data_IF_655993137136
#
_entry.id   IF_655993137136
#
_cell.length_a   1.000
_cell.length_b   1.000
_cell.length_c   1.000
_cell.angle_alpha   90.00
_cell.angle_beta   90.00
_cell.angle_gamma   90.00
#
_symmetry.space_group_name_H-M   'P 1'
#
loop_
_entity.id
_entity.type
_entity.pdbx_description
1 polymer ?
#
# COMPACT_ATOMS: atom_id res chain seq x y z
N UNK A 1 8.37 56.18 34.00
CA UNK A 1 7.46 56.07 32.93
C UNK A 1 7.83 56.06 31.55
N UNK A 2 7.21 54.81 31.02
CA UNK A 2 7.43 54.49 29.54
C UNK A 2 6.95 53.18 29.37
N UNK A 3 5.35 52.70 28.30
CA UNK A 3 4.31 52.11 28.59
C UNK A 3 4.94 50.78 27.91
N UNK A 4 3.62 49.92 28.66
CA UNK A 4 3.49 48.57 28.35
C UNK A 4 2.48 48.58 27.15
N UNK A 5 2.79 48.25 26.02
CA UNK A 5 2.09 47.54 24.98
C UNK A 5 1.81 46.18 24.56
N UNK A 6 1.37 45.34 25.31
CA UNK A 6 1.14 44.03 24.87
C UNK A 6 0.41 43.54 24.05
N UNK A 7 0.84 43.79 22.58
CA UNK A 7 0.47 43.11 21.22
C UNK A 7 0.34 41.61 21.54
N UNK A 8 -1.19 40.74 22.11
CA UNK A 8 -1.17 39.46 22.14
C UNK A 8 -1.36 38.84 20.79
N UNK A 9 -0.41 37.87 19.75
CA UNK A 9 0.01 37.40 19.23
C UNK A 9 -1.05 36.82 19.69
N UNK A 10 -2.65 36.00 18.73
CA UNK A 10 -3.12 34.99 19.21
C UNK A 10 -1.84 33.78 18.24
N UNK A 11 -2.25 32.71 19.45
CA UNK A 11 -1.51 31.53 18.79
C UNK A 11 -1.90 30.93 18.13
N UNK A 12 -1.29 30.99 16.87
CA UNK A 12 -1.50 29.78 15.78
C UNK A 12 -2.36 28.43 16.06
N UNK A 13 -3.10 27.86 16.44
CA UNK A 13 -3.38 26.31 16.18
C UNK A 13 -3.00 25.75 15.07
N UNK A 14 -1.46 25.36 15.38
CA UNK A 14 -1.58 24.09 13.72
C UNK A 14 -2.71 23.05 13.65
N UNK A 15 -3.45 23.51 12.78
CA UNK A 15 -4.04 22.43 11.99
C UNK A 15 -4.04 20.97 12.49
N UNK A 16 -4.94 20.41 12.99
CA UNK A 16 -5.76 19.23 12.87
C UNK A 16 -5.64 18.70 11.40
N UNK A 17 -5.19 17.54 11.25
CA UNK A 17 -4.52 17.32 9.67
C UNK A 17 -5.92 17.28 8.38
N UNK A 18 -6.03 18.33 8.03
CA UNK A 18 -7.45 18.56 7.28
C UNK A 18 -7.89 17.51 6.14
N UNK A 19 -7.00 16.83 5.72
CA UNK A 19 -6.90 15.32 5.11
C UNK A 19 -7.49 14.12 5.75
N UNK A 20 -7.40 14.27 7.39
CA UNK A 20 -7.98 12.86 8.17
C UNK A 20 -9.12 13.35 8.72
N UNK A 21 -8.78 14.17 9.69
CA UNK A 21 -9.93 14.42 10.85
C UNK A 21 -11.16 15.47 10.10
N UNK A 22 -12.13 14.85 9.97
CA UNK A 22 -13.59 15.57 10.00
C UNK A 22 -13.97 17.06 11.03
N UNK A 23 -13.80 16.63 12.06
CA UNK A 23 -14.17 17.40 12.90
C UNK A 23 -12.97 17.57 14.09
N UNK A 24 -13.26 19.15 15.01
CA UNK A 24 -12.35 19.04 16.10
C UNK A 24 -12.91 19.45 17.47
N UNK A 25 -12.28 19.17 18.76
CA UNK A 25 -12.99 19.41 19.78
C UNK A 25 -13.82 20.79 19.64
N UNK A 26 -13.63 21.62 19.08
CA UNK A 26 -14.60 23.01 18.77
C UNK A 26 -15.28 23.15 17.91
N UNK A 27 -15.55 22.04 17.15
CA UNK A 27 -16.42 22.42 16.25
C UNK A 27 -17.96 22.24 16.09
N UNK A 28 -18.78 23.41 16.46
CA UNK A 28 -20.23 23.14 16.36
C UNK A 28 -20.97 22.06 15.01
N UNK A 29 -21.44 20.72 15.73
CA UNK A 29 -21.78 19.70 15.18
C UNK A 29 -22.71 20.37 14.23
N UNK A 30 -24.06 20.93 14.85
CA UNK A 30 -24.97 21.53 13.90
C UNK A 30 -25.19 22.66 12.96
N UNK A 31 -23.70 23.30 12.84
CA UNK A 31 -23.16 24.52 12.04
C UNK A 31 -22.97 23.83 10.62
N UNK A 32 -21.79 22.73 11.40
CA UNK A 32 -20.97 22.55 10.54
C UNK A 32 -21.64 21.19 9.65
N UNK A 33 -22.74 20.42 10.23
CA UNK A 33 -23.11 19.42 8.94
C UNK A 33 -24.26 20.89 8.70
N UNK A 34 -24.82 21.76 8.59
CA UNK A 34 -25.67 22.59 7.31
C UNK A 34 -24.64 23.29 6.15
N UNK A 35 -23.62 23.96 6.87
CA UNK A 35 -22.65 24.11 5.96
C UNK A 35 -21.51 22.97 4.78
N UNK A 36 -21.81 21.76 5.67
CA UNK A 36 -21.30 19.94 4.75
C UNK A 36 -22.78 20.17 3.82
N UNK A 37 -24.21 20.33 4.06
CA UNK A 37 -25.07 20.54 3.08
C UNK A 37 -25.40 21.39 1.92
N UNK A 38 -25.35 23.02 2.57
CA UNK A 38 -25.13 23.83 1.18
C UNK A 38 -24.24 23.30 0.44
N UNK A 39 -22.75 23.25 0.83
CA UNK A 39 -21.66 22.50 0.13
C UNK A 39 -21.85 21.78 -0.52
N UNK A 40 -22.41 20.69 -0.61
CA UNK A 40 -23.17 19.66 -0.68
C UNK A 40 -24.40 19.96 -2.56
N UNK A 41 -25.04 20.44 -1.95
CA UNK A 41 -26.05 20.98 -2.95
C UNK A 41 -25.32 22.19 -3.83
N UNK A 42 -24.68 22.70 -3.42
CA UNK A 42 -23.85 23.60 -4.58
C UNK A 42 -22.72 23.03 -5.21
N UNK A 43 -22.42 21.83 -4.98
CA UNK A 43 -22.16 21.34 -5.99
C UNK A 43 -22.86 20.25 -7.05
N UNK A 44 -23.19 19.88 -6.27
CA UNK A 44 -24.43 19.11 -7.04
C UNK A 44 -25.47 20.13 -8.42
N UNK A 45 -25.76 21.27 -7.89
CA UNK A 45 -26.23 22.09 -8.66
C UNK A 45 -25.05 22.88 -9.75
N UNK A 46 -23.72 22.72 -9.52
CA UNK A 46 -22.80 23.38 -10.28
C UNK A 46 -22.30 24.77 -10.29
N UNK A 47 -23.08 25.07 -8.99
CA UNK A 47 -22.79 26.16 -7.78
C UNK A 47 -21.45 26.51 -7.12
N UNK A 48 -21.02 27.54 -6.93
CA UNK A 48 -19.94 27.93 -6.51
C UNK A 48 -20.41 27.26 -4.42
N UNK A 49 -19.19 26.56 -4.01
CA UNK A 49 -19.90 26.63 -2.21
C UNK A 49 -19.45 27.94 -2.19
N UNK A 50 -20.10 28.26 -0.70
CA UNK A 50 -19.67 29.17 0.33
C UNK A 50 -18.42 28.57 1.50
N UNK A 51 -18.12 27.50 1.26
CA UNK A 51 -17.50 26.91 2.31
C UNK A 51 -16.47 26.19 1.25
N UNK A 52 -14.69 26.21 1.69
CA UNK A 52 -13.99 24.90 1.01
C UNK A 52 -14.07 23.38 1.86
N UNK A 53 -14.86 22.63 0.97
CA UNK A 53 -14.31 21.68 1.07
C UNK A 53 -13.03 20.59 1.81
N UNK A 54 -13.04 19.99 2.64
CA UNK A 54 -11.75 19.58 2.56
C UNK A 54 -11.10 18.74 1.51
N UNK A 55 -10.30 18.84 1.50
CA UNK A 55 -9.16 18.22 -0.09
C UNK A 55 -9.64 16.88 -0.18
N UNK A 56 -9.34 15.88 0.63
CA UNK A 56 -9.97 14.59 0.66
C UNK A 56 -11.07 14.51 0.21
N UNK A 57 -12.24 15.36 0.84
CA UNK A 57 -13.81 15.03 0.15
C UNK A 57 -13.76 15.64 -1.11
N UNK A 58 -12.99 16.90 -1.76
CA UNK A 58 -13.42 17.00 -3.04
C UNK A 58 -12.63 16.13 -3.97
N UNK A 59 -11.44 15.49 -3.67
CA UNK A 59 -10.99 14.58 -4.21
C UNK A 59 -11.82 13.31 -4.72
N UNK A 60 -12.45 13.20 -3.49
CA UNK A 60 -13.63 11.77 -3.67
C UNK A 60 -14.68 11.88 -4.43
N UNK A 61 -15.14 13.20 -4.09
CA UNK A 61 -16.34 13.69 -5.26
C UNK A 61 -16.10 14.01 -6.77
N UNK A 62 -15.12 14.42 -6.97
CA UNK A 62 -14.65 14.57 -8.29
C UNK A 62 -14.73 12.80 -8.91
N UNK A 63 -13.73 11.38 -7.96
CA UNK A 63 -14.17 10.62 -8.63
C UNK A 63 -15.32 10.16 -8.57
N UNK A 64 -16.24 10.24 -7.66
CA UNK A 64 -17.38 9.49 -7.64
C UNK A 64 -18.76 9.84 -8.54
N UNK A 65 -18.06 11.62 -9.08
CA UNK A 65 -18.86 12.22 -10.33
C UNK A 65 -18.51 11.38 -11.10
N UNK A 66 -16.91 10.85 -11.24
CA UNK A 66 -16.58 10.31 -12.65
C UNK A 66 -17.31 8.93 -12.77
N UNK A 67 -17.52 8.10 -11.87
CA UNK A 67 -18.35 6.79 -12.10
C UNK A 67 -19.31 6.92 -11.63
N UNK A 68 -20.53 8.21 -12.22
CA UNK A 68 -21.76 8.47 -12.74
C UNK A 68 -22.84 8.23 -11.55
N UNK A 69 -21.89 8.05 -9.85
CA UNK A 69 -23.07 8.02 -8.81
C UNK A 69 -23.78 9.33 -8.57
N UNK A 70 -25.48 8.87 -8.40
CA UNK A 70 -26.47 9.54 -8.04
C UNK A 70 -26.67 9.85 -6.88
N UNK A 71 -26.69 11.09 -6.17
CA UNK A 71 -26.76 11.46 -4.73
C UNK A 71 -27.89 11.01 -4.15
N UNK A 72 -29.03 10.61 -4.97
CA UNK A 72 -30.25 10.18 -3.98
C UNK A 72 -30.39 8.65 -4.41
N UNK A 73 -29.31 8.08 -5.56
CA UNK A 73 -29.24 6.91 -6.14
C UNK A 73 -29.03 5.75 -4.66
N UNK A 74 -29.67 4.45 -4.55
CA UNK A 74 -29.07 3.32 -3.86
C UNK A 74 -28.60 2.47 -4.60
N UNK A 75 -27.45 2.30 -5.50
CA UNK A 75 -27.06 1.45 -6.53
C UNK A 75 -25.87 0.49 -5.95
N UNK A 76 -26.40 -0.28 -4.66
CA UNK A 76 -26.18 -1.55 -4.05
C UNK A 76 -27.13 -2.33 -4.95
N UNK A 77 -25.64 -3.63 -5.35
CA UNK A 77 -25.99 -4.77 -5.67
C UNK A 77 -26.58 -5.43 -4.57
N UNK A 78 -27.11 -6.45 -4.75
CA UNK A 78 -28.00 -7.45 -3.96
C UNK A 78 -26.35 -7.79 -2.74
N UNK A 79 -25.94 -8.31 -1.48
CA UNK A 79 -25.13 -8.60 -0.50
C UNK A 79 -24.81 -9.97 -0.99
N UNK A 80 -23.31 -10.27 -1.56
CA UNK A 80 -23.23 -11.74 -1.82
C UNK A 80 -23.95 -12.46 -1.03
N UNK A 81 -24.10 -14.00 -1.19
CA UNK A 81 -24.36 -14.84 -0.63
C UNK A 81 -23.61 -15.66 0.38
N UNK A 82 -24.10 -15.88 2.07
CA UNK A 82 -23.31 -16.67 2.73
C UNK A 82 -22.11 -17.41 2.69
N UNK A 83 -22.35 -18.03 1.49
CA UNK A 83 -21.02 -19.20 1.51
C UNK A 83 -19.86 -18.29 0.65
N UNK A 84 -20.49 -17.36 0.06
CA UNK A 84 -19.23 -16.39 -0.46
C UNK A 84 -18.46 -15.77 0.55
N UNK A 85 -19.24 -15.04 1.17
CA UNK A 85 -18.86 -14.14 2.86
C UNK A 85 -17.74 -14.94 3.50
N UNK A 86 -18.04 -16.42 3.62
CA UNK A 86 -17.68 -17.38 4.76
C UNK A 86 -16.51 -17.68 3.88
N UNK A 87 -16.26 -18.36 2.70
CA UNK A 87 -14.93 -18.31 1.84
C UNK A 87 -13.98 -17.49 2.08
N UNK A 88 -14.49 -15.72 1.65
CA UNK A 88 -13.83 -14.88 1.63
C UNK A 88 -13.57 -14.46 3.27
N UNK A 89 -13.87 -14.55 4.54
CA UNK A 89 -13.41 -14.79 5.62
C UNK A 89 -12.53 -15.30 5.70
N UNK A 90 -12.55 -16.93 5.68
CA UNK A 90 -11.22 -18.14 5.76
C UNK A 90 -10.77 -17.64 5.07
N UNK A 91 -10.27 -16.79 4.01
CA UNK A 91 -8.97 -16.23 3.27
C UNK A 91 -8.39 -15.04 3.99
N UNK A 92 -9.00 -14.91 3.90
CA UNK A 92 -8.44 -13.19 4.78
C UNK A 92 -7.40 -13.62 5.62
N UNK A 93 -6.67 -12.67 5.96
CA UNK A 93 -5.26 -12.53 6.61
C UNK A 93 -5.99 -12.07 8.08
N UNK A 94 -6.81 -11.18 7.57
CA UNK A 94 -7.16 -10.24 8.76
C UNK A 94 -8.16 -11.15 10.07
N UNK A 95 -8.36 -12.36 9.54
CA UNK A 95 -9.30 -13.29 10.98
C UNK A 95 -8.25 -13.89 11.67
N UNK A 96 -6.90 -14.43 11.59
CA UNK A 96 -6.00 -14.22 12.83
C UNK A 96 -5.52 -13.09 13.22
N UNK A 97 -6.34 -11.83 13.54
CA UNK A 97 -6.31 -10.79 14.12
C UNK A 97 -7.86 -10.25 14.54
N UNK A 98 -8.50 -10.70 14.07
CA UNK A 98 -9.74 -10.32 14.41
C UNK A 98 -9.97 -10.43 15.91
N UNK A 99 -10.08 -11.17 16.80
CA UNK A 99 -9.82 -11.29 18.20
C UNK A 99 -8.82 -10.05 19.04
N UNK A 100 -8.22 -9.22 18.22
CA UNK A 100 -7.33 -8.38 18.98
C UNK A 100 -7.65 -6.72 18.54
N UNK A 101 -8.42 -6.96 16.81
CA UNK A 101 -9.92 -6.02 16.83
C UNK A 101 -10.96 -5.91 17.70
N UNK A 102 -11.26 -6.69 17.95
CA UNK A 102 -12.64 -6.90 18.65
C UNK A 102 -12.28 -6.87 19.88
N UNK A 103 -11.18 -7.38 20.73
CA UNK A 103 -10.46 -6.66 21.91
C UNK A 103 -10.79 -4.99 22.21
N UNK A 104 -10.27 -4.16 20.72
CA UNK A 104 -9.82 -2.97 20.93
C UNK A 104 -10.93 -1.56 20.37
N UNK A 105 -12.15 -2.47 19.58
CA UNK A 105 -13.04 -1.76 19.58
C UNK A 105 -14.06 -2.47 19.65
N UNK A 106 -14.80 -2.98 19.74
CA UNK A 106 -16.61 -4.14 19.94
C UNK A 106 -17.15 -3.35 21.13
N UNK A 107 -16.30 -3.47 22.58
CA UNK A 107 -16.53 -2.42 23.80
C UNK A 107 -17.09 -0.77 23.54
N UNK A 108 -15.88 -0.10 22.95
CA UNK A 108 -16.25 0.88 22.71
C UNK A 108 -17.46 1.07 21.73
N UNK A 109 -17.19 0.44 20.53
CA UNK A 109 -18.44 0.01 19.41
C UNK A 109 -19.56 0.65 20.44
N UNK A 110 -20.03 -0.33 21.01
CA UNK A 110 -21.42 -0.42 21.69
C UNK A 110 -21.38 0.33 22.86
N UNK A 111 -20.58 1.07 23.39
CA UNK A 111 -20.65 2.01 24.48
C UNK A 111 -20.94 3.33 23.59
N UNK A 112 -20.25 3.71 22.86
CA UNK A 112 -20.60 4.97 21.89
C UNK A 112 -21.69 4.63 20.91
N UNK A 113 -22.36 3.99 20.38
CA UNK A 113 -23.70 3.76 19.51
C UNK A 113 -23.14 3.59 18.16
N UNK A 114 -22.28 2.61 18.20
CA UNK A 114 -21.20 2.35 16.66
C UNK A 114 -21.42 1.39 15.96
N UNK A 115 -20.68 0.89 14.79
CA UNK A 115 -20.74 -0.46 14.96
C UNK A 115 -19.08 -0.93 14.20
N UNK A 116 -18.13 -1.35 14.11
CA UNK A 116 -17.03 -1.82 13.63
C UNK A 116 -17.73 -2.76 12.31
N UNK A 117 -17.08 -1.99 11.16
CA UNK A 117 -17.30 -3.04 10.21
C UNK A 117 -15.73 -3.27 9.22
N UNK A 118 -15.46 -4.05 8.96
CA UNK A 118 -13.93 -4.70 8.37
C UNK A 118 -14.46 -4.92 7.11
N UNK A 119 -13.41 -4.75 5.84
CA UNK A 119 -13.64 -5.02 4.91
C UNK A 119 -12.59 -5.71 4.05
N UNK A 120 -12.54 -6.07 2.69
CA UNK A 120 -11.36 -6.50 1.94
C UNK A 120 -10.96 -5.40 1.39
N UNK A 121 -9.51 -5.53 0.63
CA UNK A 121 -9.31 -4.35 -0.78
C UNK A 121 -10.02 -4.34 -1.57
N UNK A 122 -11.07 -5.09 -1.73
CA UNK A 122 -11.59 -4.69 -3.04
C UNK A 122 -12.71 -4.08 -2.20
N UNK A 123 -12.85 -3.64 -1.33
CA UNK A 123 -14.38 -2.88 -0.50
C UNK A 123 -15.70 -3.82 -0.05
N UNK A 124 -15.02 -5.41 -0.49
CA UNK A 124 -15.89 -6.58 0.09
C UNK A 124 -16.13 -6.29 1.70
N UNK A 125 -17.28 -5.97 2.57
CA UNK A 125 -17.65 -6.02 3.75
C UNK A 125 -17.82 -7.71 4.33
N UNK A 126 -16.94 -7.85 4.98
CA UNK A 126 -16.09 -9.18 5.51
C UNK A 126 -16.79 -9.08 7.14
N UNK A 127 -16.73 -8.72 7.83
CA UNK A 127 -17.58 -8.48 9.39
C UNK A 127 -17.84 -7.00 9.66
N UNK A 128 -19.38 -7.35 10.08
CA UNK A 128 -19.61 -6.00 11.10
C UNK A 128 -20.41 -6.78 12.23
N UNK A 129 -19.77 -5.69 13.59
CA UNK A 129 -20.10 -5.97 14.51
C UNK A 129 -20.05 -4.85 15.99
N UNK A 130 -20.83 -4.75 16.78
CA UNK A 130 -21.34 -3.48 17.71
C UNK A 130 -22.80 -3.31 17.79
N UNK A 131 -23.31 -1.92 17.94
CA UNK A 131 -24.36 -1.79 19.30
C UNK A 131 -25.63 -2.29 17.82
N UNK A 132 -26.70 -3.22 18.31
CA UNK A 132 -27.49 -3.75 17.51
C UNK A 132 -28.62 -2.08 17.25
N UNK A 133 -28.86 -1.49 17.50
CA UNK A 133 -29.50 -0.04 17.16
C UNK A 133 -29.29 0.30 15.75
N UNK A 134 -27.92 0.90 15.77
CA UNK A 134 -26.64 0.89 14.85
C UNK A 134 -26.93 -0.31 13.65
N UNK A 135 -26.40 -0.81 13.92
CA UNK A 135 -26.86 -2.56 13.08
C UNK A 135 -28.21 -2.51 12.16
N UNK A 136 -29.45 -1.75 13.29
CA UNK A 136 -30.42 -2.03 11.92
C UNK A 136 -30.55 -0.78 10.98
N UNK A 137 -29.79 0.47 11.67
CA UNK A 137 -29.91 2.07 10.69
C UNK A 137 -29.18 1.28 9.24
N UNK A 138 -27.55 0.56 9.73
CA UNK A 138 -27.10 -0.11 8.82
C UNK A 138 -28.00 -0.45 8.00
N UNK A 139 -28.54 -1.91 7.74
CA UNK A 139 -29.25 -2.51 7.42
C UNK A 139 -29.87 -1.73 6.50
N UNK A 140 -30.83 -0.77 6.76
CA UNK A 140 -31.62 0.31 5.73
C UNK A 140 -30.47 1.05 4.92
N UNK A 141 -29.26 0.75 4.67
CA UNK A 141 -28.31 1.49 4.24
C UNK A 141 -27.77 0.09 3.31
N UNK A 142 -28.22 -0.81 2.91
CA UNK A 142 -27.85 -2.19 2.60
C UNK A 142 -26.09 -2.49 3.34
N UNK A 143 -25.82 -1.74 4.20
CA UNK A 143 -24.35 -2.04 4.94
C UNK A 143 -24.48 -3.25 5.78
N UNK A 144 -24.21 -4.70 4.54
CA UNK A 144 -23.88 -5.62 5.50
C UNK A 144 -23.20 -6.81 5.19
N UNK A 145 -22.54 -7.47 5.52
CA UNK A 145 -21.65 -8.47 5.33
C UNK A 145 -21.95 -8.96 3.61
N UNK A 146 -20.58 -8.71 3.27
CA UNK A 146 -21.24 -8.95 1.28
C UNK A 146 -21.36 -8.45 0.34
N UNK A 147 -21.93 -7.07 1.15
CA UNK A 147 -21.57 -5.75 0.28
C UNK A 147 -20.20 -5.22 0.02
N UNK A 148 -20.65 -4.50 -1.48
CA UNK A 148 -19.61 -3.51 -2.12
C UNK A 148 -19.83 -2.18 -1.58
N UNK A 149 -18.59 -1.93 -0.84
CA UNK A 149 -18.38 -0.26 0.16
C UNK A 149 -17.19 0.24 -0.75
N UNK A 150 -17.12 0.49 -2.13
CA UNK A 150 -16.44 1.15 -2.63
C UNK A 150 -17.28 2.35 -3.11
N UNK A 151 -15.87 3.81 -3.59
CA UNK A 151 -16.57 5.14 -4.08
C UNK A 151 -17.21 4.78 -5.06
N UNK A 152 -16.60 3.51 -6.00
CA UNK A 152 -17.93 3.67 -7.28
C UNK A 152 -19.34 2.85 -6.99
N UNK A 153 -19.45 2.18 -5.47
CA UNK A 153 -21.48 1.47 -5.24
C UNK A 153 -21.75 2.67 -4.87
N UNK A 154 -21.33 3.16 -3.63
CA UNK A 154 -22.18 3.82 -2.51
C UNK A 154 -21.73 4.91 -2.76
N UNK A 155 -21.26 5.95 -3.07
CA UNK A 155 -20.05 7.11 -3.56
C UNK A 155 -19.13 7.67 -2.22
N UNK A 156 -19.06 8.92 -1.90
CA UNK A 156 -17.80 9.00 -1.13
C UNK A 156 -18.17 8.53 0.22
N UNK A 157 -17.48 7.27 1.07
CA UNK A 157 -17.74 7.01 2.06
C UNK A 157 -16.55 6.76 2.69
N UNK A 158 -16.17 6.59 4.40
CA UNK A 158 -15.23 6.34 4.75
C UNK A 158 -14.44 5.22 4.21
N UNK A 159 -15.07 3.94 4.17
CA UNK A 159 -14.36 2.69 3.93
C UNK A 159 -13.41 3.10 2.15
N UNK A 160 -14.51 3.23 1.27
CA UNK A 160 -13.78 3.63 -0.21
C UNK A 160 -12.77 4.44 -0.06
N UNK A 161 -13.05 5.96 0.51
CA UNK A 161 -12.39 6.77 0.55
C UNK A 161 -10.86 6.46 1.21
N UNK A 162 -10.84 5.88 2.23
CA UNK A 162 -9.82 5.22 2.82
C UNK A 162 -8.85 4.24 1.64
N UNK A 163 -9.83 3.26 1.13
CA UNK A 163 -9.41 2.54 -0.01
C UNK A 163 -8.20 3.36 -1.13
N UNK A 164 -9.24 4.70 -1.90
CA UNK A 164 -8.59 5.19 -2.63
C UNK A 164 -7.39 5.95 -2.22
N UNK A 165 -7.23 6.80 -1.08
CA UNK A 165 -6.22 7.35 -0.48
C UNK A 165 -5.12 6.99 0.38
N UNK A 166 -5.39 5.63 0.02
CA UNK A 166 -4.27 4.68 1.18
C UNK A 166 -4.22 5.26 2.81
N UNK A 167 -5.09 6.13 2.88
CA UNK A 167 -5.35 6.66 4.46
C UNK A 167 -6.00 6.58 5.32
N UNK A 168 -5.72 6.85 6.04
CA UNK A 168 -6.61 6.78 7.49
C UNK A 168 -8.16 8.26 6.96
N UNK A 169 -9.29 7.77 7.25
CA UNK A 169 -9.99 9.02 6.56
C UNK A 169 -11.33 9.08 8.06
N UNK A 170 -11.65 10.24 8.53
CA UNK A 170 -13.13 10.66 9.20
C UNK A 170 -14.15 11.16 8.08
N UNK A 171 -15.10 10.66 7.99
CA UNK A 171 -16.29 11.27 7.18
C UNK A 171 -17.40 12.14 8.30
N UNK A 172 -18.18 12.94 8.07
CA UNK A 172 -19.20 13.68 8.76
C UNK A 172 -20.39 14.16 8.04
N UNK A 173 -21.37 13.33 8.50
CA UNK A 173 -22.67 13.98 7.45
C UNK A 173 -22.47 14.59 5.86
N UNK A 174 -22.60 15.35 5.83
CA UNK A 174 -23.02 15.66 4.31
C UNK A 174 -21.36 15.68 3.47
N UNK A 175 -20.41 15.15 4.28
CA UNK A 175 -19.17 14.91 3.46
C UNK A 175 -19.39 13.31 2.45
N UNK A 176 -20.20 12.55 3.17
CA UNK A 176 -21.13 11.75 2.49
C UNK A 176 -21.44 12.19 1.21
N UNK A 177 -21.26 11.39 0.09
CA UNK A 177 -21.79 11.78 -1.50
C UNK A 177 -23.15 11.47 -1.63
N UNK A 178 -23.85 10.42 -0.74
CA UNK A 178 -24.79 9.88 -1.06
C UNK A 178 -25.78 10.42 0.21
N UNK A 179 -27.02 11.04 -0.20
CA UNK A 179 -27.87 11.93 0.64
C UNK A 179 -28.24 11.20 2.00
N UNK A 180 -28.78 9.70 1.99
CA UNK A 180 -29.05 8.66 2.21
C UNK A 180 -27.72 8.48 3.75
N UNK A 181 -26.91 8.50 3.49
CA UNK A 181 -25.44 8.37 4.28
C UNK A 181 -25.19 9.68 4.98
N UNK A 182 -26.32 10.70 5.07
CA UNK A 182 -25.87 12.48 5.75
C UNK A 182 -26.29 11.87 6.68
N UNK A 183 -27.11 11.25 7.76
CA UNK A 183 -26.95 11.21 9.26
C UNK A 183 -25.76 10.38 9.89
N UNK A 184 -25.08 9.88 8.91
CA UNK A 184 -23.88 8.91 9.99
C UNK A 184 -22.58 10.08 10.03
N UNK A 185 -21.47 9.45 10.75
CA UNK A 185 -20.04 9.65 10.84
C UNK A 185 -19.17 7.86 10.66
N UNK A 186 -18.42 8.21 10.19
CA UNK A 186 -17.54 7.23 9.79
C UNK A 186 -16.24 7.33 10.05
N UNK A 187 -15.48 6.57 10.77
CA UNK A 187 -13.99 6.61 10.31
C UNK A 187 -13.05 5.41 10.30
N UNK A 188 -12.14 5.13 9.09
CA UNK A 188 -11.74 3.91 8.41
C UNK A 188 -10.31 4.60 8.50
N UNK A 189 -9.44 2.95 8.59
CA UNK A 189 -8.47 3.26 8.23
C UNK A 189 -8.02 1.98 7.83
N UNK A 190 -7.14 1.94 6.97
CA UNK A 190 -6.57 0.94 6.15
C UNK A 190 -6.07 -0.34 7.11
N UNK A 191 -5.76 -1.37 6.92
CA UNK A 191 -5.04 -2.24 7.32
C UNK A 191 -4.16 -3.51 6.40
N UNK A 192 -2.51 -3.65 6.43
CA UNK A 192 -1.62 -3.88 5.68
C UNK A 192 -1.40 -5.14 6.69
N UNK A 193 -0.44 -5.54 5.53
CA UNK A 193 0.20 -7.49 5.78
C UNK A 193 1.58 -6.73 5.87
N UNK A 194 2.19 -6.74 7.12
CA UNK A 194 3.10 -6.15 7.54
C UNK A 194 4.76 -6.68 6.60
N UNK A 195 4.77 -8.10 6.29
CA UNK A 195 5.19 -8.52 5.77
C UNK A 195 5.34 -8.25 4.35
N UNK A 196 4.25 -7.90 3.22
CA UNK A 196 4.55 -7.18 2.03
C UNK A 196 4.57 -6.01 2.04
N UNK A 197 3.74 -5.24 2.76
CA UNK A 197 3.09 -3.55 3.18
C UNK A 197 2.02 -3.97 1.85
N UNK A 198 1.43 -4.74 1.73
CA UNK A 198 -0.09 -4.62 0.94
C UNK A 198 -1.42 -4.20 1.42
N UNK A 199 -2.18 -3.81 1.28
CA UNK A 199 -3.43 -3.19 1.99
C UNK A 199 -4.63 -5.11 2.05
N UNK A 200 -4.95 -5.51 2.86
CA UNK A 200 -5.49 -6.32 3.31
C UNK A 200 -6.87 -5.77 3.37
N UNK A 201 -7.11 -4.74 3.89
CA UNK A 201 -8.46 -4.43 3.81
C UNK A 201 -8.82 -2.98 4.47
N UNK A 202 -10.15 -2.67 4.99
CA UNK A 202 -9.86 -1.50 5.85
C UNK A 202 -11.04 -1.73 7.35
N UNK A 203 -10.61 -1.38 8.26
CA UNK A 203 -11.24 -1.20 9.40
C UNK A 203 -12.00 0.26 9.51
N UNK A 204 -13.11 -0.16 9.99
CA UNK A 204 -14.05 1.36 9.71
C UNK A 204 -14.96 1.15 11.23
N UNK A 205 -15.02 2.09 11.90
CA UNK A 205 -16.19 2.64 12.68
C UNK A 205 -17.06 3.55 12.51
N UNK A 206 -18.22 3.29 12.57
CA UNK A 206 -19.57 4.04 12.03
C UNK A 206 -20.89 4.04 12.89
N UNK A 207 -20.79 4.96 13.27
CA UNK A 207 -22.00 5.74 13.86
C UNK A 207 -23.23 6.82 13.44
N UNK A 208 -23.93 7.08 14.33
CA UNK A 208 -24.61 8.40 14.35
C UNK A 208 -23.88 9.84 14.13
N UNK A 209 -24.49 10.71 13.24
CA UNK A 209 -23.38 12.36 12.82
C UNK A 209 -22.96 12.28 14.29
N UNK A 210 -23.98 12.44 15.49
CA UNK A 210 -23.93 13.25 16.59
C UNK A 210 -23.20 13.04 17.57
N UNK A 211 -22.17 11.35 17.24
CA UNK A 211 -21.31 10.79 18.38
C UNK A 211 -20.40 11.09 17.52
N UNK A 212 -19.56 11.84 16.46
CA UNK A 212 -18.40 11.58 15.93
C UNK A 212 -17.48 12.53 16.79
N UNK A 213 -16.45 11.96 17.47
CA UNK A 213 -15.44 12.60 17.70
C UNK A 213 -13.37 12.66 17.42
N UNK A 214 -13.20 13.46 17.52
CA UNK A 214 -11.94 13.50 16.85
C UNK A 214 -11.21 12.08 17.01
N UNK A 215 -10.80 12.38 18.48
CA UNK A 215 -10.03 10.70 18.94
C UNK A 215 -10.32 9.30 18.91
N UNK A 216 -11.68 9.19 17.69
CA UNK A 216 -12.20 7.93 17.39
C UNK A 216 -10.70 7.92 16.12
N UNK A 217 -10.67 8.81 15.48
CA UNK A 217 -9.22 8.41 14.46
C UNK A 217 -8.11 7.76 15.17
N UNK A 218 -7.73 8.31 15.88
CA UNK A 218 -6.35 7.40 17.04
C UNK A 218 -6.86 6.10 17.39
N UNK A 219 -8.55 5.91 18.02
CA UNK A 219 -8.59 4.81 18.43
C UNK A 219 -8.66 4.08 17.56
N UNK A 220 -9.17 4.22 16.17
CA UNK A 220 -9.20 2.94 15.08
C UNK A 220 -7.71 2.53 15.08
N UNK A 221 -6.81 4.23 14.45
CA UNK A 221 -5.32 3.56 13.52
C UNK A 221 -4.66 2.68 15.11
N UNK A 222 -4.98 3.16 16.09
CA UNK A 222 -4.31 2.56 17.27
C UNK A 222 -4.57 0.59 17.39
N UNK A 223 -5.87 0.26 17.21
CA UNK A 223 -6.52 -0.95 16.83
C UNK A 223 -5.74 -1.44 15.50
N UNK A 224 -5.96 -0.87 14.39
CA UNK A 224 -5.41 -1.13 13.45
C UNK A 224 -3.74 -1.40 13.44
N UNK A 225 -2.73 -0.87 14.33
CA UNK A 225 -1.84 -0.85 14.59
C UNK A 225 -1.03 -2.34 15.32
N UNK A 226 -2.44 -2.19 16.22
CA UNK A 226 -2.10 -3.50 16.75
C UNK A 226 -2.19 -4.72 16.48
N UNK A 227 -3.23 -4.96 15.53
CA UNK A 227 -3.67 -6.34 14.63
C UNK A 227 -2.44 -6.30 13.91
N UNK A 228 -2.26 -5.28 12.99
CA UNK A 228 -0.89 -5.47 12.44
C UNK A 228 0.50 -6.25 12.94
N UNK A 229 0.51 -5.15 13.71
CA UNK A 229 2.00 -5.90 14.87
C UNK A 229 1.60 -7.72 15.46
N UNK A 230 0.06 -7.72 15.59
CA UNK A 230 -0.10 -9.53 15.79
C UNK A 230 0.20 -9.81 14.88
N UNK A 231 -0.21 -9.51 13.26
CA UNK A 231 0.22 -10.16 11.99
C UNK A 231 1.47 -10.64 12.03
N UNK A 232 2.74 -9.62 12.43
CA UNK A 232 4.06 -9.64 12.60
C UNK A 232 4.20 -10.58 13.23
N UNK A 233 3.97 -10.76 14.81
CA UNK A 233 4.57 -11.59 15.66
C UNK A 233 3.71 -12.99 15.54
N UNK A 234 2.97 -13.22 14.80
CA UNK A 234 2.67 -14.50 14.27
C UNK A 234 3.25 -15.16 13.21
N UNK A 235 4.00 -14.08 12.08
CA UNK A 235 4.90 -14.46 11.03
C UNK A 235 6.30 -14.51 11.96
N UNK A 236 6.96 -13.78 12.51
CA UNK A 236 7.71 -13.87 12.80
C UNK A 236 8.18 -15.77 13.84
N UNK A 237 6.97 -16.55 15.02
CA UNK A 237 6.68 -17.28 15.34
C UNK A 237 6.75 -18.60 14.05
N UNK A 238 6.13 -18.30 12.73
CA UNK A 238 6.06 -18.96 12.07
C UNK A 238 7.53 -19.48 11.18
N UNK A 239 8.24 -17.83 10.97
CA UNK A 239 9.55 -17.80 10.86
C UNK A 239 10.73 -18.76 11.44
N UNK A 240 10.39 -18.71 13.26
CA UNK A 240 11.08 -19.40 14.05
C UNK A 240 11.08 -20.64 14.18
N UNK A 241 9.84 -21.16 13.38
CA UNK A 241 9.59 -23.35 13.26
C UNK A 241 10.26 -23.25 11.67
N UNK A 242 10.01 -22.42 11.11
CA UNK A 242 10.97 -22.89 9.04
C UNK A 242 12.63 -22.60 10.02
N UNK A 243 13.15 -21.58 10.96
CA UNK A 243 14.36 -22.10 11.23
C UNK A 243 14.86 -23.25 11.59
N UNK A 244 14.21 -23.79 12.55
CA UNK A 244 14.37 -25.51 13.03
C UNK A 244 13.89 -26.13 12.72
N UNK A 245 13.02 -26.14 11.45
CA UNK A 245 13.17 -27.20 10.03
C UNK A 245 14.30 -26.95 8.99
N UNK A 246 14.68 -25.73 9.05
CA UNK A 246 16.02 -25.33 7.73
C UNK A 246 17.72 -25.77 8.26
N UNK A 247 17.65 -25.35 9.86
CA UNK A 247 19.03 -25.86 10.21
C UNK A 247 19.59 -27.31 9.93
N UNK A 248 18.63 -28.89 10.09
CA UNK A 248 19.13 -29.73 9.39
C UNK A 248 19.75 -29.69 8.26
N UNK A 249 18.81 -28.96 7.40
CA UNK A 249 18.84 -28.74 5.95
C UNK A 249 20.22 -28.23 5.42
N UNK A 250 20.56 -26.95 6.16
CA UNK A 250 21.54 -26.55 5.75
C UNK A 250 22.94 -27.00 6.23
N UNK A 251 22.75 -27.96 7.37
CA UNK A 251 24.05 -28.50 7.79
C UNK A 251 24.35 -29.72 7.23
N UNK A 252 23.71 -30.44 5.75
CA UNK A 252 23.98 -31.11 4.97
C UNK A 252 24.55 -30.37 3.85
N UNK A 253 24.94 -29.01 3.68
CA UNK A 253 25.10 -27.95 2.33
C UNK A 253 26.59 -28.01 2.74
N UNK A 254 27.17 -28.40 1.43
CA UNK A 254 28.88 -27.98 1.32
C UNK A 254 29.11 -26.78 0.87
N UNK A 255 28.49 -25.68 0.10
CA UNK A 255 28.36 -24.77 -0.25
C UNK A 255 27.25 -23.44 0.25
N UNK A 256 27.40 -22.07 0.08
CA UNK A 256 26.41 -21.45 0.51
C UNK A 256 24.66 -21.50 0.13
N UNK A 257 24.01 -21.47 1.01
CA UNK A 257 22.59 -21.42 0.64
C UNK A 257 21.65 -21.10 1.68
N UNK A 258 20.54 -20.82 1.60
CA UNK A 258 19.56 -20.74 2.95
C UNK A 258 18.16 -20.75 2.33
N UNK A 259 17.59 -21.11 3.50
CA UNK A 259 16.21 -21.27 3.29
C UNK A 259 15.18 -20.07 3.63
N UNK A 260 14.33 -19.91 3.15
CA UNK A 260 13.18 -18.43 3.30
C UNK A 260 11.92 -18.71 3.28
N UNK A 261 10.77 -18.22 3.35
CA UNK A 261 9.27 -18.57 3.94
C UNK A 261 8.84 -18.22 2.22
N UNK A 262 7.20 -17.99 2.06
CA UNK A 262 6.61 -18.02 1.10
C UNK A 262 6.69 -16.50 0.79
N UNK A 263 6.93 -15.41 1.33
CA UNK A 263 6.96 -14.33 1.23
C UNK A 263 8.83 -13.94 0.79
N UNK A 264 9.58 -14.42 0.79
CA UNK A 264 10.70 -14.29 0.56
C UNK A 264 11.96 -13.63 2.08
N UNK A 265 11.42 -14.10 3.05
CA UNK A 265 11.40 -13.73 4.74
C UNK A 265 12.99 -14.82 4.69
N UNK A 266 13.92 -14.77 5.56
CA UNK A 266 15.24 -15.57 5.56
C UNK A 266 14.80 -16.10 7.01
N UNK A 267 14.45 -17.75 6.68
CA UNK A 267 14.75 -18.31 8.38
C UNK A 267 16.07 -18.35 8.40
N UNK A 268 16.85 -19.07 7.45
CA UNK A 268 18.39 -19.53 8.20
C UNK A 268 19.17 -19.40 6.94
N UNK A 269 20.34 -18.99 6.53
CA UNK A 269 21.40 -18.93 5.73
C UNK A 269 22.45 -19.81 6.43
N UNK A 270 23.67 -20.11 5.05
CA UNK A 270 24.92 -20.58 5.50
C UNK A 270 26.04 -20.36 4.77
N UNK A 271 26.98 -19.73 4.64
CA UNK A 271 28.12 -19.43 3.92
C UNK A 271 27.83 -17.99 3.04
N UNK A 272 27.02 -17.33 3.67
CA UNK A 272 26.68 -15.97 2.99
C UNK A 272 26.45 -14.68 4.04
N UNK A 273 26.52 -13.53 3.57
CA UNK A 273 25.87 -12.48 4.60
C UNK A 273 24.75 -12.55 5.15
N UNK A 274 24.87 -11.88 6.57
CA UNK A 274 23.18 -12.34 6.89
C UNK A 274 22.49 -10.65 6.03
N UNK A 275 20.71 -11.35 5.96
CA UNK A 275 20.04 -10.77 5.02
C UNK A 275 18.37 -11.41 5.74
N UNK A 276 17.97 -10.10 5.66
CA UNK A 276 16.29 -10.10 6.34
C UNK A 276 15.42 -10.72 5.15
N UNK A 277 15.78 -10.81 3.74
CA UNK A 277 14.92 -11.03 2.99
C UNK A 277 15.65 -10.80 1.41
N UNK A 278 14.92 -11.96 0.78
CA UNK A 278 14.98 -11.95 -1.08
C UNK A 278 13.67 -11.44 -1.70
N UNK A 279 13.83 -12.04 -2.90
CA UNK A 279 12.56 -11.87 -4.16
C UNK A 279 11.82 -12.95 -3.74
N UNK A 280 10.09 -12.55 -3.82
CA UNK A 280 9.79 -13.88 -3.78
C UNK A 280 9.79 -15.32 -4.39
N UNK A 281 10.04 -16.36 -3.84
CA UNK A 281 10.51 -17.65 -4.74
C UNK A 281 9.27 -18.42 -5.31
N UNK A 282 9.56 -18.57 -6.35
CA UNK A 282 8.68 -19.42 -6.96
C UNK A 282 8.92 -20.92 -7.64
N UNK A 283 8.15 -21.63 -7.99
CA UNK A 283 8.01 -23.25 -8.49
C UNK A 283 8.11 -23.08 -9.70
N UNK A 284 10.08 -23.57 -10.44
CA UNK A 284 10.25 -23.53 -11.34
C UNK A 284 10.55 -22.34 -12.23
N UNK A 285 10.21 -20.99 -11.10
CA UNK A 285 11.29 -19.88 -11.54
C UNK A 285 12.65 -19.79 -10.87
N UNK A 286 13.64 -19.52 -11.94
CA UNK A 286 15.24 -19.21 -11.40
C UNK A 286 14.93 -17.76 -10.17
N UNK A 287 15.38 -17.26 -9.05
CA UNK A 287 15.50 -16.37 -8.45
C UNK A 287 16.96 -15.79 -8.28
N UNK A 288 17.13 -14.86 -8.69
CA UNK A 288 18.79 -14.14 -8.47
C UNK A 288 19.00 -13.55 -7.22
N UNK A 289 19.81 -14.55 -6.48
CA UNK A 289 20.02 -13.66 -4.92
C UNK A 289 21.50 -13.12 -4.75
N UNK A 290 21.57 -11.89 -4.29
CA UNK A 290 23.06 -11.06 -3.96
C UNK A 290 24.23 -12.50 -3.06
N UNK A 291 25.07 -12.31 -4.11
CA UNK A 291 26.05 -13.13 -3.56
C UNK A 291 25.48 -14.72 -3.36
N UNK A 292 24.39 -14.87 -4.20
CA UNK A 292 24.35 -16.32 -4.24
C UNK A 292 24.34 -16.78 -5.90
N UNK A 293 24.15 -15.43 -6.65
CA UNK A 293 23.61 -15.88 -8.20
C UNK A 293 22.64 -16.55 -8.23
N UNK A 294 22.65 -16.95 -9.27
CA UNK A 294 21.24 -17.62 -9.89
C UNK A 294 20.59 -19.00 -8.91
N UNK A 295 19.69 -19.14 -8.39
CA UNK A 295 18.69 -20.25 -7.90
C UNK A 295 17.78 -20.78 -8.06
N UNK A 296 17.86 -22.14 -8.27
CA UNK A 296 16.49 -22.92 -8.67
C UNK A 296 15.93 -22.92 -7.17
N UNK A 297 14.24 -22.41 -6.93
CA UNK A 297 13.86 -22.44 -5.74
C UNK A 297 13.28 -24.16 -5.37
N UNK A 298 13.52 -24.93 -4.68
CA UNK A 298 13.29 -26.07 -4.15
C UNK A 298 12.15 -26.05 -2.85
N UNK A 299 11.35 -26.76 -2.78
CA UNK A 299 10.24 -26.76 -2.28
C UNK A 299 10.98 -27.74 -0.66
N UNK A 300 10.55 -26.84 0.42
CA UNK A 300 10.90 -27.61 1.74
C UNK A 300 9.85 -27.39 2.72
N UNK A 301 9.35 -28.69 4.03
CA UNK A 301 8.72 -28.38 4.80
C UNK A 301 8.76 -26.87 5.49
N UNK A 302 7.68 -25.66 4.76
CA UNK A 302 7.40 -24.80 5.63
C UNK A 302 7.95 -23.65 4.56
N UNK A 303 8.92 -23.57 3.62
CA UNK A 303 8.90 -22.50 3.05
C UNK A 303 10.17 -23.02 1.59
N UNK A 304 11.25 -22.69 1.50
CA UNK A 304 11.69 -23.24 -0.14
C UNK A 304 13.41 -22.98 0.42
N UNK A 305 13.99 -23.74 -0.54
CA UNK A 305 15.70 -23.62 -0.15
C UNK A 305 15.86 -23.03 -1.60
N UNK A 306 17.44 -22.28 -1.60
CA UNK A 306 17.70 -21.08 -2.21
C UNK A 306 19.14 -22.23 -2.48
N UNK A 307 19.83 -22.64 -3.35
CA UNK A 307 20.99 -22.92 -3.85
C UNK A 307 21.64 -22.52 -4.90
N UNK A 308 22.92 -22.56 -4.93
CA UNK A 308 23.23 -21.97 -6.31
C UNK A 308 23.01 -22.85 -6.96
N UNK A 309 22.89 -22.58 -8.55
CA UNK A 309 22.92 -23.28 -9.66
C UNK A 309 24.29 -24.42 -9.84
N UNK A 310 24.97 -25.49 -9.74
CA UNK A 310 25.93 -26.46 -9.80
C UNK A 310 26.75 -26.20 -11.37
N UNK A 311 25.47 -26.16 -11.86
CA UNK A 311 25.78 -25.42 -13.54
C UNK A 311 26.74 -24.32 -13.14
N UNK A 312 28.12 -24.01 -12.57
CA UNK A 312 29.22 -23.00 -12.32
C UNK A 312 29.73 -22.09 -12.95
N UNK A 313 30.65 -20.75 -12.35
CA UNK A 313 31.04 -19.91 -12.81
C UNK A 313 31.09 -18.81 -14.06
N UNK A 314 29.68 -19.19 -14.32
CA UNK A 314 29.30 -17.80 -15.59
C UNK A 314 28.98 -16.79 -14.80
N UNK A 315 29.56 -15.93 -15.53
CA UNK A 315 29.27 -14.29 -15.57
C UNK A 315 27.78 -13.74 -15.75
N UNK A 316 27.29 -13.31 -14.98
CA UNK A 316 25.66 -13.13 -15.06
C UNK A 316 25.92 -11.59 -15.83
N UNK A 317 25.64 -11.50 -16.46
CA UNK A 317 24.94 -10.40 -17.62
C UNK A 317 23.58 -10.08 -17.48
N UNK A 318 23.33 -8.63 -17.33
CA UNK A 318 22.29 -7.80 -17.61
C UNK A 318 22.55 -7.00 -18.28
N UNK A 319 21.33 -6.74 -19.67
CA UNK A 319 20.84 -6.00 -20.71
C UNK A 319 19.44 -5.80 -20.78
N UNK A 320 18.95 -4.14 -21.74
CA UNK A 320 17.62 -3.89 -21.53
C UNK A 320 17.18 -4.39 -23.01
N UNK A 321 16.31 -4.88 -23.46
CA UNK A 321 15.39 -5.84 -24.47
C UNK A 321 13.96 -4.80 -24.75
N UNK A 322 14.37 -3.64 -25.08
CA UNK A 322 12.90 -2.75 -25.11
C UNK A 322 11.86 -3.25 -26.36
N UNK A 323 12.37 -4.42 -26.92
CA UNK A 323 11.64 -5.10 -28.83
C UNK A 323 10.98 -6.32 -28.32
N UNK A 324 11.32 -7.17 -27.55
CA UNK A 324 10.99 -8.55 -27.14
C UNK A 324 9.52 -8.33 -26.46
N UNK A 325 9.50 -9.65 -26.35
CA UNK A 325 7.77 -10.11 -25.84
C UNK A 325 7.67 -10.76 -24.33
N UNK A 326 7.79 -10.15 -23.28
CA UNK A 326 7.30 -8.94 -23.23
C UNK A 326 8.37 -7.73 -22.72
N UNK A 327 8.46 -6.48 -23.06
CA UNK A 327 10.02 -5.58 -23.11
C UNK A 327 9.99 -5.62 -21.56
N UNK A 328 11.57 -5.47 -21.39
CA UNK A 328 11.90 -5.56 -20.17
C UNK A 328 13.52 -6.00 -20.08
N UNK A 329 14.20 -6.21 -18.74
CA UNK A 329 15.13 -7.43 -18.80
C UNK A 329 15.53 -8.02 -19.02
N UNK A 330 16.54 -8.54 -19.73
CA UNK A 330 17.17 -9.95 -20.07
C UNK A 330 18.30 -10.48 -19.15
N UNK A 331 18.55 -11.28 -18.39
CA UNK A 331 19.40 -11.67 -17.70
C UNK A 331 20.37 -12.89 -18.26
N UNK A 332 21.16 -12.40 -18.80
CA UNK A 332 22.36 -13.58 -19.42
C UNK A 332 23.55 -14.52 -18.51
N UNK A 333 22.75 -15.67 -17.61
CA UNK A 333 23.85 -16.06 -17.33
C UNK A 333 23.99 -17.44 -17.81
N UNK A 334 23.91 -18.75 -17.28
CA UNK A 334 23.42 -19.80 -18.43
C UNK A 334 22.48 -20.01 -18.79
N UNK A 335 21.11 -19.76 -18.19
CA UNK A 335 20.16 -19.41 -18.98
C UNK A 335 19.64 -17.79 -19.05
N UNK A 336 18.99 -17.62 -20.00
CA UNK A 336 18.69 -16.46 -20.58
C UNK A 336 17.03 -16.21 -20.09
N UNK A 337 17.09 -15.65 -18.95
CA UNK A 337 15.92 -14.85 -18.01
C UNK A 337 15.25 -13.81 -18.79
N UNK A 338 14.08 -13.58 -18.85
CA UNK A 338 13.18 -12.17 -19.02
C UNK A 338 12.40 -11.30 -17.81
N UNK A 339 12.64 -10.43 -17.71
CA UNK A 339 11.81 -9.77 -16.36
C UNK A 339 11.30 -8.82 -17.52
N UNK A 340 9.68 -8.56 -17.30
CA UNK A 340 8.87 -7.63 -18.02
C UNK A 340 8.81 -6.58 -16.72
N UNK A 341 9.46 -5.31 -17.79
CA UNK A 341 9.43 -3.90 -16.98
C UNK A 341 8.52 -2.92 -18.19
N UNK A 342 7.68 -2.22 -17.11
CA UNK A 342 6.81 -0.84 -17.42
C UNK A 342 8.36 0.30 -18.19
N UNK A 343 7.16 0.96 -18.94
CA UNK A 343 8.35 1.76 -19.91
C UNK A 343 9.06 2.69 -18.85
N UNK A 344 8.79 3.04 -17.56
CA UNK A 344 9.47 3.58 -16.37
C UNK A 344 10.77 3.08 -15.96
N UNK A 345 10.46 1.59 -15.87
CA UNK A 345 12.02 0.67 -15.39
C UNK A 345 12.29 0.49 -16.09
N UNK A 346 12.16 0.55 -17.68
CA UNK A 346 12.70 0.25 -19.02
C UNK A 346 14.05 2.04 -18.94
N UNK A 347 13.69 2.59 -19.23
CA UNK A 347 14.44 3.75 -18.49
C UNK A 347 15.25 4.20 -17.59
N UNK A 348 14.81 3.85 -16.24
CA UNK A 348 15.80 3.57 -15.51
C UNK A 348 16.39 2.71 -15.48
N UNK A 349 16.44 1.65 -15.98
CA UNK A 349 17.22 0.63 -16.51
C UNK A 349 18.37 0.75 -17.20
N UNK A 350 17.96 1.38 -18.43
CA UNK A 350 18.99 1.84 -19.79
C UNK A 350 19.73 2.97 -18.67
N UNK A 351 19.71 3.88 -18.00
CA UNK A 351 20.34 4.92 -16.91
C UNK A 351 21.33 4.07 -16.24
N UNK A 352 21.04 2.99 -14.92
CA UNK A 352 21.74 2.24 -14.60
C UNK A 352 23.01 1.49 -15.24
N UNK A 353 22.40 0.70 -16.56
CA UNK A 353 23.39 0.14 -17.45
C UNK A 353 24.35 0.68 -18.17
N UNK A 354 24.77 2.15 -18.15
CA UNK A 354 25.11 3.24 -18.74
C UNK A 354 26.07 3.40 -17.60
N UNK A 355 25.52 3.59 -16.85
CA UNK A 355 26.57 3.90 -15.20
C UNK A 355 27.10 3.53 -14.84
N UNK A 356 26.74 1.76 -14.84
CA UNK A 356 27.81 0.76 -14.14
C UNK A 356 28.08 0.60 -12.82
N UNK A 357 29.41 0.43 -12.60
CA UNK A 357 29.16 0.03 -10.74
C UNK A 357 29.86 1.28 -10.46
N UNK A 358 29.52 2.55 -11.35
CA UNK A 358 29.63 4.00 -10.06
C UNK A 358 28.22 4.17 -9.73
N UNK A 359 27.28 3.81 -10.38
CA UNK A 359 25.61 4.06 -10.10
C UNK A 359 25.46 5.62 -10.22
N UNK A 360 23.79 5.83 -10.07
CA UNK A 360 23.28 7.11 -9.76
C UNK A 360 22.43 7.17 -8.48
N UNK A 361 22.58 8.23 -8.40
CA UNK A 361 21.88 8.64 -6.95
C UNK A 361 20.25 9.05 -7.28
N UNK A 362 19.22 9.17 -6.55
CA UNK A 362 17.78 9.28 -6.87
C UNK A 362 17.48 11.01 -7.69
N UNK A 363 19.13 11.92 -7.04
CA UNK A 363 18.19 13.44 -7.89
C UNK A 363 19.24 13.05 -9.04
N UNK A 364 20.13 12.55 -9.31
CA UNK A 364 21.00 12.20 -10.61
C UNK A 364 19.88 11.61 -12.15
N UNK A 365 19.19 10.62 -11.02
CA UNK A 365 17.75 10.05 -11.93
C UNK A 365 16.52 10.82 -12.51
N UNK A 366 16.43 11.62 -11.05
CA UNK A 366 15.34 12.78 -11.14
C UNK A 366 15.59 13.54 -12.53
N UNK A 367 16.61 14.20 -13.06
CA UNK A 367 17.53 15.21 -13.68
C UNK A 367 17.37 14.16 -14.76
N UNK A 368 17.48 13.11 -15.01
CA UNK A 368 17.87 12.06 -16.28
C UNK A 368 16.59 11.74 -16.34
N UNK A 369 15.41 11.70 -15.74
CA UNK A 369 13.84 11.59 -16.13
C UNK A 369 13.02 11.74 -16.42
N UNK A 370 13.37 13.51 -16.05
CA UNK A 370 12.08 14.93 -15.03
C UNK A 370 12.73 16.16 -15.95
N UNK A 371 14.20 16.09 -16.45
CA UNK A 371 15.25 17.35 -16.03
C UNK A 371 15.16 18.44 -15.03
N UNK A 372 14.82 17.97 -13.90
CA UNK A 372 14.68 18.35 -12.39
C UNK A 372 14.74 17.65 -11.33
N UNK A 373 15.26 17.95 -10.21
CA UNK A 373 15.81 17.33 -9.45
C UNK A 373 14.69 16.66 -7.98
N UNK A 374 13.12 17.30 -8.32
CA UNK A 374 11.74 17.69 -7.59
C UNK A 374 11.09 16.20 -7.53
N UNK A 375 11.56 14.93 -8.54
CA UNK A 375 10.94 14.01 -8.20
C UNK A 375 11.44 13.01 -7.63
N UNK A 376 12.35 12.66 -6.34
CA UNK A 376 12.89 12.06 -5.53
C UNK A 376 11.85 10.95 -5.44
N UNK A 377 10.67 11.58 -4.40
CA UNK A 377 9.93 10.46 -3.99
C UNK A 377 8.94 9.12 -4.77
N UNK A 378 9.24 9.87 -5.95
CA UNK A 378 8.00 8.90 -7.55
C UNK A 378 9.54 8.10 -7.97
N UNK A 379 10.77 8.68 -8.35
CA UNK A 379 12.40 7.96 -8.17
C UNK A 379 12.21 6.83 -6.81
N UNK A 380 12.36 7.02 -5.86
CA UNK A 380 12.43 5.89 -4.63
C UNK A 380 11.11 5.30 -5.32
N UNK A 381 10.31 5.09 -5.27
CA UNK A 381 8.89 4.63 -5.50
C UNK A 381 9.08 3.87 -6.82
N UNK A 382 9.43 4.04 -7.33
CA UNK A 382 10.16 3.15 -9.24
C UNK A 382 11.18 2.13 -8.72
N UNK A 383 12.46 2.71 -8.54
CA UNK A 383 13.36 1.86 -8.11
C UNK A 383 13.17 1.20 -6.91
N UNK A 384 12.12 1.40 -6.02
CA UNK A 384 11.92 0.18 -5.12
C UNK A 384 10.58 -1.08 -5.79
N UNK A 385 9.89 -0.34 -6.67
CA UNK A 385 9.02 -1.42 -7.57
C UNK A 385 10.31 -2.17 -8.27
N UNK A 386 10.99 -1.67 -8.88
CA UNK A 386 11.96 -2.39 -9.74
C UNK A 386 12.85 -3.46 -9.40
N UNK A 387 13.21 -2.94 -7.82
CA UNK A 387 13.79 -4.03 -7.19
C UNK A 387 13.46 -5.20 -6.64
N UNK A 388 11.96 -4.94 -6.33
CA UNK A 388 11.28 -5.87 -6.13
C UNK A 388 11.39 -7.32 -7.40
N UNK A 389 11.36 -6.44 -8.85
CA UNK A 389 11.32 -7.53 -9.90
C UNK A 389 12.44 -8.17 -10.24
N UNK A 390 13.61 -7.38 -10.53
CA UNK A 390 15.02 -7.68 -10.76
C UNK A 390 15.76 -7.81 -8.97
N UNK A 391 15.20 -7.78 -7.91
CA UNK A 391 15.67 -7.70 -6.74
C UNK A 391 17.23 -7.86 -6.83
N UNK A 392 18.31 -8.53 -6.10
CA UNK A 392 19.77 -8.39 -5.97
C UNK A 392 20.37 -8.04 -7.09
N UNK A 393 19.75 -7.87 -8.77
CA UNK A 393 20.59 -7.05 -9.45
C UNK A 393 20.67 -5.52 -9.20
N UNK A 394 20.26 -4.60 -8.55
CA UNK A 394 20.29 -3.87 -8.41
C UNK A 394 20.47 -3.07 -6.64
N UNK A 395 22.09 -3.03 -6.62
CA UNK A 395 22.62 -2.40 -5.28
C UNK A 395 22.04 -0.88 -5.07
N UNK A 396 21.64 -0.74 -3.96
CA UNK A 396 21.54 0.56 -3.42
C UNK A 396 22.52 1.75 -2.92
N UNK A 397 22.29 3.36 -2.79
CA UNK A 397 23.46 3.86 -1.81
C UNK A 397 24.87 4.00 -2.98
N UNK A 398 25.03 4.52 -3.90
CA UNK A 398 23.63 5.03 -4.93
C UNK A 398 23.33 3.74 -5.65
N UNK A 399 22.34 3.95 -6.27
CA UNK A 399 22.19 2.48 -7.53
C UNK A 399 22.62 2.24 -8.29
N UNK A 400 22.92 1.53 -8.45
CA UNK A 400 23.85 0.90 -9.32
C UNK A 400 23.50 -0.91 -9.65
N UNK A 401 24.05 -1.36 -10.63
CA UNK A 401 24.28 -2.32 -10.83
C UNK A 401 25.26 -3.52 -9.63
N UNK A 402 24.81 -4.83 -9.04
CA UNK A 402 25.73 -5.50 -8.39
C UNK A 402 26.54 -5.81 -8.57
N UNK A 403 27.80 -5.54 -7.76
CA UNK A 403 29.04 -6.63 -7.99
C UNK A 403 28.47 -8.06 -8.36
N UNK A 404 29.83 -8.12 -9.20
CA UNK A 404 29.55 -9.61 -9.91
C UNK A 404 28.39 -9.57 -10.92
N UNK A 405 28.01 -8.83 -11.42
CA UNK A 405 26.90 -8.72 -12.73
C UNK A 405 27.72 -7.84 -13.87
N UNK A 406 27.62 -8.44 -15.12
CA UNK A 406 28.45 -7.63 -15.74
C UNK A 406 27.15 -6.72 -16.63
N UNK A 407 27.31 -5.28 -16.63
CA UNK A 407 26.53 -4.44 -17.23
C UNK A 407 26.59 -4.57 -18.79
N UNK A 408 25.68 -4.44 -19.46
CA UNK A 408 25.28 -4.37 -20.89
C UNK A 408 24.28 -2.89 -21.02
N UNK A 409 25.30 -2.13 -21.83
CA UNK A 409 24.76 -0.77 -22.06
C UNK A 409 23.90 -0.84 -23.45
N UNK A 410 22.56 -0.54 -23.31
CA UNK A 410 21.78 -0.27 -24.41
C UNK A 410 22.54 0.46 -25.32
N UNK A 411 22.51 0.23 -26.95
CA UNK A 411 23.01 1.04 -27.84
C UNK A 411 22.09 2.84 -27.92
N UNK A 412 23.20 3.52 -28.46
CA UNK A 412 22.35 4.81 -28.59
C UNK A 412 21.34 4.84 -29.08
N UNK A 413 20.50 4.12 -30.28
CA UNK A 413 19.20 4.35 -30.97
C UNK A 413 17.98 3.94 -29.84
N UNK A 414 17.85 2.91 -28.73
CA UNK A 414 17.32 2.50 -27.68
C UNK A 414 17.60 3.38 -26.80
N UNK A 415 18.52 4.10 -26.54
CA UNK A 415 18.27 5.18 -25.62
C UNK A 415 18.15 6.37 -25.70
N UNK A 416 18.18 6.83 -27.27
CA UNK A 416 17.31 8.27 -27.61
C UNK A 416 15.59 7.77 -27.78
N UNK A 417 15.25 6.75 -28.28
CA UNK A 417 13.90 6.28 -28.11
C UNK A 417 13.04 6.24 -26.94
N UNK A 418 13.85 5.59 -25.31
CA UNK A 418 13.45 5.72 -24.86
C UNK A 418 13.70 6.93 -23.24
N UNK A 419 14.56 7.53 -23.48
CA UNK A 419 14.97 9.03 -22.65
C UNK A 419 14.64 10.36 -23.50
N UNK A 420 15.25 9.86 -25.14
CA UNK A 420 14.52 11.19 -25.45
C UNK A 420 16.01 11.88 -26.38
N UNK A 421 16.15 12.76 -27.04
CA UNK A 421 17.08 13.18 -28.27
C UNK A 421 17.78 14.11 -27.13
N UNK A 422 17.01 14.56 -26.50
CA UNK A 422 17.21 15.99 -25.15
C UNK A 422 18.34 15.90 -23.95
N UNK A 423 17.48 14.19 -23.62
CA UNK A 423 18.14 13.86 -22.61
C UNK A 423 20.72 13.64 -22.46
N UNK A 424 20.75 14.32 -21.73
CA UNK A 424 22.26 14.33 -21.56
C UNK A 424 22.23 13.00 -21.34
N UNK A 425 23.33 11.89 -21.97
CA UNK A 425 24.06 10.96 -21.73
C UNK A 425 25.61 11.80 -21.07
N UNK A 426 25.33 12.41 -19.96
CA UNK A 426 26.49 13.32 -19.48
C UNK A 426 28.03 11.89 -19.29
N UNK A 427 28.75 12.19 -19.00
CA UNK A 427 29.84 11.67 -18.49
C UNK A 427 29.67 11.27 -16.84
N UNK A 428 28.83 10.60 -16.95
CA UNK A 428 28.48 9.61 -15.41
C UNK A 428 29.98 9.14 -15.29
N UNK A 429 30.32 9.53 -13.36
CA UNK A 429 31.28 9.74 -13.71
C UNK A 429 31.94 8.10 -13.10
#
# INVERSE_FOLDING_TARGET
>A
MLPVTGRAALAEVRVVDDDVCAVTRTTDLRRHARLLHQAHDARLSGSRPQASLRRVVSRSWDRVLSYGVAPDGRTLDDPARPDVIERRRAQSPIANVLPQLRASLTAVAEDAEHIMVITAADGFVLWREGAVRVGRLADDLGFLPGADWTEAAVGTNAIGTALAEHASVQLFSAEHFVRAQHPWTCTASPIHDPRTGEMLGVVDLSGPAPTVHPTTVALVQTAVRLAESGLWTQHEARLDGLRAVAAPLLARERGPALVVDDHGWVAALTGLAPRERVAVPAAGEALLVHGLGACLPERVPGGWMLRPSTAGEGVTRLRLDPDGDPPGAVVEAREQWRHALSLRHQQILALLLCAGSAGLDAASLSRALYDDADHLVTVRAELSRMRRVLGGLIAARPYRIAPGVEAVPPDREVLTRLLGPATPLQPWP
#
